data_IF_464105428920
#
_entry.id   IF_464105428920
#
_cell.length_a   1.000
_cell.length_b   1.000
_cell.length_c   1.000
_cell.angle_alpha   90.00
_cell.angle_beta   90.00
_cell.angle_gamma   90.00
#
_symmetry.space_group_name_H-M   'P 1'
#
loop_
_entity.id
_entity.type
_entity.pdbx_description
1 polymer ?
#
# COMPACT_ATOMS: atom_id res chain seq x y z
N UNK A 1 -41.35 33.35 28.43
CA UNK A 1 -41.05 31.95 28.80
C UNK A 1 -40.08 31.73 27.61
N UNK A 2 -38.92 31.61 27.69
CA UNK A 2 -38.46 31.66 25.91
C UNK A 2 -37.26 30.07 25.96
N UNK A 3 -38.15 29.18 25.12
CA UNK A 3 -37.77 27.94 24.86
C UNK A 3 -36.36 28.25 23.49
N UNK A 4 -35.48 28.03 23.98
CA UNK A 4 -34.40 27.63 22.76
C UNK A 4 -34.16 26.81 22.38
N UNK A 5 -34.56 25.86 21.36
CA UNK A 5 -33.96 25.03 20.61
C UNK A 5 -32.45 25.04 20.57
N UNK A 6 -31.74 25.02 20.71
CA UNK A 6 -30.13 25.31 19.93
C UNK A 6 -29.72 23.72 19.02
N UNK A 7 -30.55 24.12 17.48
CA UNK A 7 -30.00 22.66 16.83
C UNK A 7 -28.08 22.91 16.77
N UNK A 8 -27.52 22.15 17.65
CA UNK A 8 -25.95 22.14 17.32
C UNK A 8 -26.13 21.50 15.69
N UNK A 9 -25.91 22.02 14.58
CA UNK A 9 -25.35 21.68 13.77
C UNK A 9 -23.91 21.05 13.62
N UNK A 10 -23.53 19.83 13.78
CA UNK A 10 -22.33 19.28 13.27
C UNK A 10 -22.30 18.59 12.21
N UNK A 11 -21.56 19.00 11.00
CA UNK A 11 -21.69 18.43 9.72
C UNK A 11 -20.37 18.89 9.47
N UNK A 12 -19.09 18.71 9.93
CA UNK A 12 -17.45 18.87 8.93
C UNK A 12 -16.78 18.39 9.69
N UNK A 13 -16.71 16.97 10.26
CA UNK A 13 -15.68 16.41 10.46
C UNK A 13 -15.87 15.19 9.17
N UNK A 14 -15.93 15.00 8.64
CA UNK A 14 -16.67 13.35 7.62
C UNK A 14 -15.38 13.51 6.85
N UNK A 15 -14.79 14.65 6.01
CA UNK A 15 -14.05 14.85 4.86
C UNK A 15 -12.43 14.29 5.06
N UNK A 16 -12.44 14.79 6.69
CA UNK A 16 -10.68 14.67 7.01
C UNK A 16 -10.69 12.94 7.51
N UNK A 17 -11.53 12.38 8.02
CA UNK A 17 -11.66 11.35 8.30
C UNK A 17 -11.74 10.38 7.02
N UNK A 18 -12.33 10.48 6.20
CA UNK A 18 -12.19 9.39 4.39
C UNK A 18 -10.40 10.01 4.16
N UNK A 19 -9.89 10.60 4.48
CA UNK A 19 -8.85 10.81 3.72
C UNK A 19 -7.77 9.85 4.63
N UNK A 20 -7.88 10.00 6.01
CA UNK A 20 -7.00 9.24 6.86
C UNK A 20 -7.63 7.91 6.63
N UNK A 21 -8.24 7.41 6.38
CA UNK A 21 -9.19 6.32 6.68
C UNK A 21 -8.44 5.19 5.26
N UNK A 22 -8.43 6.01 3.66
CA UNK A 22 -7.81 5.59 2.66
C UNK A 22 -6.69 5.54 2.80
N UNK A 23 -5.49 6.26 3.27
CA UNK A 23 -4.03 6.08 3.63
C UNK A 23 -3.64 5.52 4.29
N UNK A 24 -5.07 4.61 5.41
CA UNK A 24 -4.74 3.77 6.41
C UNK A 24 -4.71 2.12 6.04
N UNK A 25 -6.09 2.48 4.89
CA UNK A 25 -6.06 1.43 4.25
C UNK A 25 -5.56 0.56 2.99
N UNK A 26 -4.21 1.60 2.46
CA UNK A 26 -4.08 1.17 1.62
C UNK A 26 -2.22 1.22 2.14
N UNK A 27 -1.59 1.46 3.77
CA UNK A 27 -0.72 1.40 4.04
C UNK A 27 -0.81 0.12 4.51
N UNK A 28 -2.08 -0.17 5.23
CA UNK A 28 -2.49 -1.95 5.57
C UNK A 28 -2.45 -2.53 4.73
N UNK A 29 -3.15 -2.27 3.22
CA UNK A 29 -3.09 -3.61 2.39
C UNK A 29 -1.37 -3.45 1.42
N UNK A 30 -0.74 -2.44 1.48
CA UNK A 30 0.82 -2.72 1.16
C UNK A 30 1.62 -3.79 2.54
N UNK A 31 0.94 -3.47 3.59
CA UNK A 31 1.89 -4.24 4.21
C UNK A 31 1.91 -5.72 4.85
N UNK A 32 0.10 -6.20 3.75
CA UNK A 32 -0.10 -7.91 3.65
C UNK A 32 0.36 -8.29 2.29
N UNK A 33 0.40 -7.08 1.77
CA UNK A 33 1.03 -7.43 0.51
C UNK A 33 2.30 -8.00 0.34
N UNK A 34 3.43 -7.32 1.34
CA UNK A 34 4.62 -7.69 1.70
C UNK A 34 4.90 -8.79 2.33
N UNK A 35 4.26 -9.15 3.29
CA UNK A 35 4.17 -10.24 4.16
C UNK A 35 3.44 -11.43 3.51
N UNK A 36 3.02 -11.19 2.43
CA UNK A 36 2.54 -12.59 1.54
C UNK A 36 3.58 -12.69 0.79
N UNK A 37 4.25 -12.00 0.07
CA UNK A 37 5.05 -12.15 -0.45
C UNK A 37 6.23 -12.91 -0.14
N UNK A 38 6.94 -12.37 1.16
CA UNK A 38 8.07 -12.93 2.24
C UNK A 38 7.42 -14.32 2.49
N UNK A 39 6.53 -14.67 3.13
CA UNK A 39 5.71 -15.99 3.01
C UNK A 39 5.63 -16.97 1.77
N UNK A 40 6.15 -16.19 0.42
CA UNK A 40 5.91 -17.00 -0.94
C UNK A 40 3.88 -17.32 -1.30
N UNK A 41 3.52 -16.94 -0.62
CA UNK A 41 1.78 -16.74 -0.63
C UNK A 41 1.22 -15.65 -1.66
N UNK A 42 2.05 -16.00 -2.76
CA UNK A 42 1.75 -15.07 -4.26
C UNK A 42 0.41 -14.98 -4.49
N UNK A 43 -0.27 -16.12 -4.11
CA UNK A 43 -2.09 -16.14 -4.63
C UNK A 43 -2.72 -15.02 -3.34
N UNK A 44 -1.96 -15.44 -2.15
CA UNK A 44 -2.87 -14.11 -1.10
C UNK A 44 -2.45 -12.71 -1.28
N UNK A 45 -1.01 -12.58 -2.00
CA UNK A 45 -0.76 -11.42 -1.99
C UNK A 45 -1.54 -10.42 -3.37
N UNK A 46 -2.11 -11.34 -4.19
CA UNK A 46 -3.05 -10.63 -5.14
C UNK A 46 -4.32 -10.42 -4.29
N UNK A 47 -4.51 -10.23 -3.35
CA UNK A 47 -5.97 -10.55 -3.17
C UNK A 47 -6.47 -8.87 -2.45
N UNK A 48 -5.73 -8.27 -2.24
CA UNK A 48 -6.29 -6.63 -2.56
C UNK A 48 -5.80 -5.94 -3.60
N UNK A 49 -5.50 -6.40 -5.07
CA UNK A 49 -5.27 -5.87 -6.16
C UNK A 49 -6.71 -5.68 -6.57
N UNK A 50 -7.09 -4.46 -7.50
CA UNK A 50 -8.04 -3.81 -8.31
C UNK A 50 -7.69 -5.13 -9.45
N UNK A 51 -9.24 -5.26 -10.26
CA UNK A 51 -9.46 -6.04 -11.72
C UNK A 51 -8.49 -6.09 -12.53
N UNK A 52 -7.82 -4.86 -12.99
CA UNK A 52 -6.66 -4.36 -13.69
C UNK A 52 -5.35 -4.71 -13.55
N UNK A 53 -5.27 -4.71 -11.95
CA UNK A 53 -3.95 -5.00 -11.93
C UNK A 53 -4.23 -6.44 -11.42
N UNK A 54 -4.79 -7.17 -10.77
CA UNK A 54 -4.90 -8.78 -11.21
C UNK A 54 -4.76 -8.92 -12.63
N UNK A 55 -5.02 -8.35 -13.28
CA UNK A 55 -4.64 -9.03 -14.89
C UNK A 55 -3.54 -8.53 -15.29
N UNK A 56 -2.38 -7.09 -14.55
CA UNK A 56 -1.58 -6.93 -15.07
C UNK A 56 -0.40 -7.47 -14.41
N UNK A 57 -0.45 -7.61 -13.19
CA UNK A 57 0.35 -8.75 -12.38
C UNK A 57 -0.22 -9.96 -11.39
N UNK A 58 0.44 -11.02 -12.38
CA UNK A 58 -0.13 -12.30 -12.51
C UNK A 58 0.85 -12.65 -10.81
N UNK A 59 0.20 -13.64 -10.54
CA UNK A 59 0.80 -14.76 -9.52
C UNK A 59 1.93 -14.99 -9.56
N UNK A 60 1.96 -15.75 -10.86
CA UNK A 60 3.33 -16.00 -11.94
C UNK A 60 4.74 -14.74 -11.27
N UNK A 61 4.45 -14.06 -12.43
CA UNK A 61 5.12 -12.54 -12.43
C UNK A 61 5.31 -12.29 -10.55
N UNK A 62 4.91 -12.10 -9.61
CA UNK A 62 4.99 -11.97 -8.36
C UNK A 62 6.10 -12.62 -8.27
N UNK A 63 5.78 -14.23 -8.19
CA UNK A 63 6.70 -15.48 -7.92
C UNK A 63 7.97 -14.69 -8.40
N UNK A 64 8.37 -14.57 -9.92
CA UNK A 64 9.34 -14.56 -10.59
C UNK A 64 10.16 -13.17 -9.94
N UNK A 65 9.17 -11.98 -9.98
CA UNK A 65 10.17 -10.81 -9.40
C UNK A 65 10.83 -10.87 -8.18
N UNK A 66 9.87 -11.71 -7.08
CA UNK A 66 9.99 -12.09 -5.72
C UNK A 66 10.93 -12.68 -5.24
N UNK A 67 11.50 -13.74 -6.19
CA UNK A 67 12.48 -14.74 -6.18
C UNK A 67 13.71 -14.37 -6.52
N UNK A 68 13.59 -13.02 -7.84
CA UNK A 68 14.69 -13.17 -8.12
C UNK A 68 15.65 -11.42 -7.46
N UNK A 69 14.71 -11.15 -6.72
CA UNK A 69 15.72 -9.90 -5.74
C UNK A 69 16.61 -10.45 -4.97
N UNK A 70 16.54 -11.35 -3.89
CA UNK A 70 17.51 -11.83 -2.98
C UNK A 70 18.79 -12.55 -3.99
N UNK A 71 18.81 -12.70 -5.52
CA UNK A 71 19.36 -13.61 -5.91
C UNK A 71 20.17 -12.66 -6.83
N UNK A 72 19.55 -10.82 -7.21
CA UNK A 72 20.17 -10.11 -7.65
C UNK A 72 20.75 -9.01 -6.23
N UNK A 73 20.27 -8.90 -5.47
CA UNK A 73 20.50 -7.94 -4.25
C UNK A 73 20.93 -8.25 -2.75
N UNK A 74 21.34 -9.55 -2.64
CA UNK A 74 21.86 -10.11 -1.52
C UNK A 74 20.57 -10.26 -0.61
N UNK A 75 20.79 -11.08 0.35
CA UNK A 75 19.90 -11.60 1.49
C UNK A 75 19.10 -10.28 1.99
N UNK A 76 17.55 -10.62 2.12
CA UNK A 76 16.73 -9.66 2.71
C UNK A 76 16.86 -9.16 3.74
N UNK A 77 16.50 -8.19 4.17
CA UNK A 77 16.35 -7.82 5.50
C UNK A 77 15.66 -6.77 6.28
N UNK A 78 15.36 -6.06 7.08
CA UNK A 78 14.58 -5.13 7.78
C UNK A 78 13.74 -4.70 6.85
N UNK A 79 12.44 -4.29 6.75
CA UNK A 79 11.81 -2.84 6.46
C UNK A 79 11.80 -1.67 6.84
N UNK A 80 11.99 -0.92 6.58
CA UNK A 80 11.74 0.75 6.98
C UNK A 80 9.87 1.26 7.05
N UNK A 81 9.76 1.77 7.99
CA UNK A 81 8.50 2.32 8.24
C UNK A 81 7.94 2.61 6.87
N UNK A 82 6.93 2.16 6.27
CA UNK A 82 6.25 3.14 5.41
C UNK A 82 5.92 4.87 5.62
N UNK A 83 5.86 4.99 4.29
CA UNK A 83 5.71 6.67 4.11
C UNK A 83 4.79 6.54 2.94
N UNK A 84 3.58 7.71 3.21
CA UNK A 84 2.10 7.30 2.90
C UNK A 84 2.13 9.30 2.30
N UNK A 85 2.02 9.15 0.59
CA UNK A 85 1.74 10.64 0.34
C UNK A 85 0.32 10.16 -0.59
N UNK A 86 -0.37 11.71 -0.97
CA UNK A 86 -1.11 11.43 -2.06
C UNK A 86 -1.05 12.00 -2.85
N UNK A 87 -1.74 11.56 -4.20
CA UNK A 87 -1.76 12.78 -5.61
C UNK A 87 -3.46 12.21 -6.14
N UNK A 88 -3.31 13.06 -7.39
CA UNK A 88 -4.94 12.92 -7.26
C UNK A 88 -4.97 11.73 -8.14
N UNK A 89 -6.44 11.18 -7.44
CA UNK A 89 -7.29 9.58 -7.35
C UNK A 89 -6.43 8.53 -7.01
N UNK A 90 -5.33 8.85 -6.31
CA UNK A 90 -4.45 7.60 -5.48
C UNK A 90 -4.04 7.93 -4.28
N UNK A 91 -3.46 6.71 -3.11
CA UNK A 91 -2.78 6.66 -2.20
C UNK A 91 -1.50 6.47 -2.12
N UNK A 92 -0.45 6.68 -2.38
CA UNK A 92 0.98 5.84 -2.55
C UNK A 92 1.44 5.85 -1.18
N UNK A 93 2.55 4.62 -1.04
CA UNK A 93 2.68 4.06 0.15
C UNK A 93 4.21 3.18 -0.30
N UNK A 94 5.48 3.76 -0.09
CA UNK A 94 6.11 3.48 -0.33
C UNK A 94 7.49 2.67 1.36
N UNK A 95 7.84 1.94 0.90
CA UNK A 95 8.38 1.08 2.05
C UNK A 95 9.83 0.92 1.63
N UNK A 96 10.67 1.14 2.12
CA UNK A 96 11.96 0.67 1.98
C UNK A 96 12.20 -0.72 2.42
N UNK A 97 13.13 -1.54 1.61
CA UNK A 97 13.52 -2.64 2.04
C UNK A 97 14.82 -3.04 2.16
N UNK A 98 15.93 -3.49 3.25
CA UNK A 98 16.89 -3.66 3.05
C UNK A 98 17.15 -4.95 2.10
N UNK A 99 18.38 -4.89 1.39
CA UNK A 99 18.81 -6.37 0.42
C UNK A 99 20.17 -6.31 0.70
N UNK A 100 20.91 -7.28 1.28
CA UNK A 100 21.98 -7.04 1.54
C UNK A 100 22.82 -6.22 1.98
N UNK A 101 23.71 -5.14 1.38
CA UNK A 101 23.93 -3.48 1.70
C UNK A 101 23.32 -2.51 1.42
N UNK A 102 22.22 -3.20 0.72
CA UNK A 102 21.85 -1.68 -0.04
C UNK A 102 20.31 -1.48 0.59
N UNK A 103 19.17 -1.09 -0.19
CA UNK A 103 18.02 -0.28 -0.02
C UNK A 103 17.22 -0.13 -1.27
N UNK A 104 16.11 -0.82 -1.55
CA UNK A 104 15.13 -0.51 -2.73
C UNK A 104 13.94 -0.37 -2.44
N UNK A 105 13.34 0.36 -3.00
CA UNK A 105 11.64 0.71 -2.46
C UNK A 105 11.03 0.27 -3.01
N UNK A 106 10.01 -0.34 -2.05
CA UNK A 106 8.51 -1.22 -2.59
C UNK A 106 7.28 0.25 -2.51
N UNK A 107 6.77 0.33 -3.78
CA UNK A 107 5.74 1.55 -3.68
C UNK A 107 4.28 0.61 -4.52
N UNK A 108 3.30 0.83 -3.21
CA UNK A 108 2.20 0.82 -4.01
C UNK A 108 1.22 1.99 -3.80
N UNK A 109 0.48 1.66 -5.12
CA UNK A 109 -0.34 2.85 -5.20
C UNK A 109 -2.51 2.02 -5.19
N UNK A 110 -2.90 2.18 -4.52
CA UNK A 110 -4.31 2.57 -4.46
C UNK A 110 -4.98 3.29 -5.07
N UNK A 111 -6.20 2.72 -5.41
CA UNK A 111 -7.61 3.66 -5.94
C UNK A 111 -8.31 4.28 -5.20
N UNK A 112 -9.30 4.56 -5.49
CA UNK A 112 -10.46 5.56 -4.44
C UNK A 112 -11.27 4.22 -3.85
N UNK A 113 -10.98 3.06 -4.08
CA UNK A 113 -11.56 2.26 -3.17
C UNK A 113 -10.56 1.04 -2.45
N UNK A 114 -9.91 2.02 -2.15
CA UNK A 114 -8.85 1.09 -1.32
C UNK A 114 -7.63 0.23 -1.94
N UNK A 115 -8.19 -0.91 -3.34
CA UNK A 115 -7.69 -1.64 -3.64
C UNK A 115 -5.95 -1.23 -4.51
N UNK A 116 -5.36 -2.19 -4.54
CA UNK A 116 -4.03 -2.39 -4.98
C UNK A 116 -3.71 -1.98 -6.42
N UNK A 117 -3.74 -0.50 -6.90
CA UNK A 117 -3.44 -0.30 -8.67
C UNK A 117 -2.40 -0.52 -9.02
N UNK A 118 -1.50 -0.80 -8.21
CA UNK A 118 0.15 -0.28 -8.45
C UNK A 118 1.09 -0.84 -7.47
N UNK A 119 2.00 -1.87 -8.11
CA UNK A 119 2.89 -2.43 -7.10
C UNK A 119 4.43 -1.65 -8.29
N UNK A 120 5.41 -1.56 -7.72
CA UNK A 120 6.32 -1.05 -8.08
C UNK A 120 7.56 -1.35 -7.55
N UNK A 121 9.04 -1.65 -8.01
CA UNK A 121 9.97 -1.76 -7.13
C UNK A 121 11.30 -1.04 -7.92
N UNK A 122 11.67 -0.11 -6.76
CA UNK A 122 11.92 0.95 -7.88
C UNK A 122 14.11 1.10 -6.46
N UNK A 123 14.84 2.02 -7.25
CA UNK A 123 16.23 1.76 -6.52
C UNK A 123 15.20 2.97 -5.37
N UNK A 124 16.54 2.73 -4.71
CA UNK A 124 16.16 3.67 -3.46
C UNK A 124 16.75 4.97 -3.17
N UNK A 125 15.91 6.09 -3.08
CA UNK A 125 16.40 7.29 -3.42
C UNK A 125 16.43 8.20 -1.70
#
# INVERSE_FOLDING_TARGET
MMKFAYAACFALSLAIGMAHAASADCQAASGRLLDHLDKGDYAGATTDFNDPMKAAETTDKLAALWQAMPKQLGAPGAREPAQVSQIPNYVVVVTALHYGQGMIDAQVACDADGKIAGFYIRPHR
#
